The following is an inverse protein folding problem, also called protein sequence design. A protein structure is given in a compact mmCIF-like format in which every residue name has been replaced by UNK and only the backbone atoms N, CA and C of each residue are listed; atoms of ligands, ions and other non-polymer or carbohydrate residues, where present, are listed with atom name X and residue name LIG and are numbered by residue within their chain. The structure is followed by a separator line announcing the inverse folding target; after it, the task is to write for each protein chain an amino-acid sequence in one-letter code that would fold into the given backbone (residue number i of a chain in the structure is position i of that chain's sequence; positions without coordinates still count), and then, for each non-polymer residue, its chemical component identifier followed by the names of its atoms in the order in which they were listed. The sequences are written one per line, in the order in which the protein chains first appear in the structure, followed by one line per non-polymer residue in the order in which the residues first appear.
data_IF_647136336431
#
_entry.id   IF_647136336431
#
_cell.length_a   1.000
_cell.length_b   1.000
_cell.length_c   1.000
_cell.angle_alpha   90.00
_cell.angle_beta   90.00
_cell.angle_gamma   90.00
#
_symmetry.space_group_name_H-M   'P 1'
#
loop_
_entity.id
_entity.type
_entity.pdbx_description
1 polymer ?
#
# COMPACT_ATOMS: atom_id res chain seq x y z
N UNK A 1 -24.07 5.18 -15.66
CA UNK A 1 -22.93 5.71 -15.55
C UNK A 1 -22.29 4.61 -14.83
N UNK A 2 -21.37 3.82 -15.39
CA UNK A 2 -20.66 2.48 -14.90
C UNK A 2 -18.91 3.14 -14.46
N UNK A 3 -19.17 4.22 -13.16
CA UNK A 3 -18.02 4.56 -13.08
C UNK A 3 -16.83 3.14 -12.57
N UNK A 4 -16.48 2.12 -13.12
CA UNK A 4 -15.92 1.33 -12.62
C UNK A 4 -14.47 1.80 -11.82
N UNK A 5 -14.71 1.49 -10.62
CA UNK A 5 -13.54 1.60 -9.61
C UNK A 5 -12.32 1.09 -9.72
N UNK A 6 -10.86 1.71 -10.32
CA UNK A 6 -9.92 0.65 -10.62
C UNK A 6 -8.99 1.48 -9.09
N UNK A 7 -8.12 0.43 -9.39
CA UNK A 7 -7.66 -0.19 -7.50
C UNK A 7 -6.33 -1.03 -8.26
N UNK A 8 -5.18 -0.11 -7.80
CA UNK A 8 -3.78 -1.37 -7.80
C UNK A 8 -3.44 -1.39 -6.46
N UNK A 9 -2.49 -3.10 -6.86
CA UNK A 9 -2.43 -3.78 -5.90
C UNK A 9 -0.71 -4.02 -5.89
N UNK A 10 0.05 -3.11 -5.26
CA UNK A 10 1.36 -3.66 -5.14
C UNK A 10 2.36 -4.49 -4.27
N UNK A 11 3.09 -5.90 -5.04
CA UNK A 11 3.19 -6.49 -4.09
C UNK A 11 4.30 -6.69 -4.66
N UNK A 12 5.56 -7.36 -3.57
CA UNK A 12 7.00 -7.47 -3.93
C UNK A 12 7.52 -8.84 -2.68
N UNK A 13 8.29 -9.60 -3.17
CA UNK A 13 9.09 -10.81 -3.02
C UNK A 13 8.53 -10.46 -1.23
N UNK A 14 8.52 -11.69 -0.83
CA UNK A 14 7.88 -11.38 0.84
C UNK A 14 6.31 -10.78 1.57
N UNK A 15 5.34 -10.61 0.05
CA UNK A 15 4.17 -9.99 0.62
C UNK A 15 3.54 -10.93 1.13
N UNK A 16 2.52 -10.90 2.16
CA UNK A 16 1.49 -11.68 2.53
C UNK A 16 0.40 -12.20 1.97
N UNK A 17 0.39 -13.59 1.47
CA UNK A 17 -0.49 -13.96 0.74
C UNK A 17 -2.41 -13.50 0.86
N UNK A 18 -2.67 -13.70 2.16
CA UNK A 18 -4.35 -13.60 2.30
C UNK A 18 -4.01 -12.17 2.07
N UNK A 19 -3.22 -11.46 2.31
CA UNK A 19 -3.45 -9.72 2.22
C UNK A 19 -3.50 -9.44 1.18
N UNK A 20 -2.95 -10.14 -0.02
CA UNK A 20 -2.43 -10.14 -1.21
C UNK A 20 -3.91 -10.19 -2.01
N UNK A 21 -4.12 -11.24 -2.04
CA UNK A 21 -5.01 -12.27 -2.91
C UNK A 21 -6.51 -12.10 -2.60
N UNK A 22 -7.17 -11.94 -0.81
CA UNK A 22 -8.20 -11.68 -0.47
C UNK A 22 -8.89 -10.27 -1.19
N UNK A 23 -8.52 -9.25 -1.25
CA UNK A 23 -8.54 -7.83 -1.60
C UNK A 23 -8.42 -8.15 -3.13
N UNK A 24 -7.89 -8.61 -3.67
CA UNK A 24 -8.04 -8.66 -5.29
C UNK A 24 -8.81 -9.58 -5.56
N UNK A 25 -9.27 -10.68 -4.98
CA UNK A 25 -10.47 -11.38 -5.40
C UNK A 25 -11.57 -10.83 -5.24
N UNK A 26 -11.89 -10.28 -3.98
CA UNK A 26 -13.19 -9.68 -3.74
C UNK A 26 -13.67 -7.83 -4.08
N UNK A 27 -12.20 -7.67 -4.39
CA UNK A 27 -12.97 -6.43 -5.57
C UNK A 27 -13.33 -6.46 -6.64
N UNK A 28 -12.70 -7.26 -7.49
CA UNK A 28 -12.88 -8.01 -8.96
C UNK A 28 -14.22 -8.69 -8.86
N UNK A 29 -14.73 -9.33 -7.88
CA UNK A 29 -16.18 -10.00 -7.32
C UNK A 29 -16.89 -8.72 -7.25
N UNK A 30 -16.77 -7.34 -7.21
CA UNK A 30 -17.80 -6.50 -6.69
C UNK A 30 -17.44 -5.55 -7.81
N UNK A 31 -16.52 -5.97 -9.17
CA UNK A 31 -16.69 -5.05 -10.57
C UNK A 31 -15.47 -4.43 -10.54
N UNK A 32 -14.94 -4.47 -9.37
CA UNK A 32 -13.50 -3.18 -9.91
C UNK A 32 -12.33 -3.85 -10.72
N UNK A 33 -11.54 -3.01 -11.44
CA UNK A 33 -11.01 -2.95 -11.95
C UNK A 33 -9.75 -3.49 -10.96
N UNK A 34 -9.07 -4.33 -10.93
CA UNK A 34 -7.65 -4.69 -10.09
C UNK A 34 -6.68 -4.72 -10.99
N UNK A 35 -5.62 -4.35 -10.85
CA UNK A 35 -4.48 -4.50 -11.47
C UNK A 35 -3.03 -4.86 -10.54
N UNK A 36 -2.38 -6.02 -10.19
CA UNK A 36 -1.47 -6.49 -9.64
C UNK A 36 -0.54 -6.11 -10.09
N UNK A 37 0.80 -5.20 -9.48
CA UNK A 37 1.67 -4.54 -9.98
C UNK A 37 2.83 -5.02 -9.38
N UNK A 38 4.17 -5.31 -10.04
CA UNK A 38 5.20 -5.80 -9.56
C UNK A 38 6.25 -6.77 -10.31
N UNK A 39 6.78 -7.49 -10.37
CA UNK A 39 7.33 -8.44 -11.09
C UNK A 39 6.90 -9.32 -11.56
N UNK A 40 6.96 -10.05 -12.67
CA UNK A 40 6.07 -10.96 -13.14
C UNK A 40 5.98 -12.41 -12.29
N UNK A 41 6.80 -12.42 -11.95
CA UNK A 41 6.18 -13.47 -10.67
C UNK A 41 6.97 -12.65 -9.30
N UNK A 42 5.92 -12.96 -8.52
CA UNK A 42 6.36 -12.30 -6.64
C UNK A 42 6.23 -13.73 -5.84
N UNK A 43 6.86 -13.81 -5.43
CA UNK A 43 7.04 -15.08 -4.09
C UNK A 43 6.86 -14.38 -2.86
N UNK A 44 5.24 -14.85 -2.42
CA UNK A 44 4.67 -14.45 -0.75
C UNK A 44 5.79 -15.03 0.27
N UNK A 45 5.81 -14.73 1.45
CA UNK A 45 6.14 -15.12 2.41
C UNK A 45 5.91 -16.79 3.14
N UNK A 46 4.74 -16.99 2.59
CA UNK A 46 4.78 -18.54 2.68
C UNK A 46 4.89 -19.25 1.38
N UNK A 47 6.31 -19.09 0.46
CA UNK A 47 6.16 -19.39 -0.64
C UNK A 47 5.55 -20.04 -1.63
N UNK A 48 4.03 -19.36 -1.71
CA UNK A 48 3.53 -18.90 -3.10
C UNK A 48 3.50 -18.11 -3.73
N UNK A 49 3.59 -18.37 -5.44
CA UNK A 49 4.21 -17.94 -6.26
C UNK A 49 2.97 -16.95 -6.91
N UNK A 50 3.04 -15.43 -6.93
CA UNK A 50 1.92 -14.72 -8.08
C UNK A 50 2.00 -14.12 -8.99
N UNK A 51 2.02 -14.33 -10.07
CA UNK A 51 2.04 -13.36 -11.05
C UNK A 51 1.59 -12.35 -11.15
N UNK A 52 1.95 -11.33 -11.39
CA UNK A 52 1.56 -10.06 -11.45
C UNK A 52 0.89 -9.63 -12.67
N UNK A 53 -0.01 -8.85 -13.06
CA UNK A 53 -0.58 -8.47 -14.39
C UNK A 53 0.30 -7.47 -14.70
N UNK A 54 1.22 -6.40 -14.24
CA UNK A 54 1.75 -5.37 -14.96
C UNK A 54 3.50 -5.21 -14.19
N UNK A 55 4.44 -4.98 -14.47
CA UNK A 55 5.15 -4.25 -14.02
C UNK A 55 5.41 -3.53 -13.88
N UNK A 56 6.37 -2.51 -12.57
CA UNK A 56 6.23 -1.39 -12.20
C UNK A 56 6.32 -0.02 -13.68
N UNK A 57 7.12 -0.42 -14.02
CA UNK A 57 7.72 0.32 -15.27
C UNK A 57 6.62 0.43 -16.30
N UNK A 58 6.03 -0.75 -16.52
CA UNK A 58 4.66 -0.42 -17.33
C UNK A 58 3.31 0.07 -16.89
N UNK A 59 3.34 0.11 -15.55
CA UNK A 59 2.52 0.59 -15.00
C UNK A 59 2.34 1.83 -14.91
N UNK A 60 3.53 2.43 -14.25
CA UNK A 60 3.70 4.07 -14.69
C UNK A 60 3.86 4.43 -15.53
N UNK A 61 3.97 4.13 -17.09
CA UNK A 61 3.40 4.48 -18.45
C UNK A 61 2.49 4.66 -18.93
N UNK A 62 1.52 3.87 -18.40
CA UNK A 62 0.46 3.30 -18.43
C UNK A 62 -0.59 4.61 -17.54
N UNK A 63 -0.32 4.84 -16.20
CA UNK A 63 -0.41 5.82 -15.24
C UNK A 63 -0.29 7.01 -15.87
N UNK A 64 0.91 7.45 -16.46
CA UNK A 64 1.02 8.74 -16.77
C UNK A 64 0.41 9.07 -18.08
N UNK A 65 -0.33 8.71 -18.89
CA UNK A 65 -1.34 8.51 -20.00
C UNK A 65 -2.70 8.45 -19.73
N UNK A 66 -3.54 7.66 -18.68
CA UNK A 66 -4.31 7.03 -18.92
C UNK A 66 -4.94 8.17 -17.31
N UNK A 67 -4.21 8.62 -16.50
CA UNK A 67 -4.30 9.12 -15.10
C UNK A 67 -4.16 8.37 -13.97
N UNK A 68 -4.33 8.67 -12.73
CA UNK A 68 -4.36 7.65 -11.79
C UNK A 68 -5.63 6.85 -11.60
N UNK A 69 -5.08 6.02 -11.07
CA UNK A 69 -6.24 5.01 -10.39
C UNK A 69 -7.15 5.47 -9.29
N UNK A 70 -8.30 4.99 -9.30
CA UNK A 70 -9.21 5.75 -7.32
C UNK A 70 -8.48 5.15 -6.28
N UNK A 71 -7.52 4.20 -6.10
CA UNK A 71 -7.24 3.23 -5.48
C UNK A 71 -5.90 2.71 -5.65
N UNK A 72 -4.70 2.76 -4.22
CA UNK A 72 -4.08 1.99 -4.14
C UNK A 72 -3.86 1.22 -3.06
N UNK A 73 -3.73 -0.53 -2.89
CA UNK A 73 -3.59 -1.52 -2.13
C UNK A 73 -2.24 -1.77 -1.86
N UNK A 74 -2.10 -1.68 -0.41
CA UNK A 74 -0.71 -1.97 0.03
C UNK A 74 -0.46 -3.32 0.50
N UNK A 75 -0.69 -4.26 0.35
CA UNK A 75 -0.29 -5.71 1.54
C UNK A 75 0.62 -5.71 2.28
N UNK A 76 0.42 -5.94 3.71
CA UNK A 76 1.44 -6.43 4.45
C UNK A 76 2.64 -7.67 4.11
N UNK A 77 3.60 -8.10 4.87
CA UNK A 77 4.55 -8.83 4.60
C UNK A 77 5.66 -8.38 5.27
N UNK A 78 6.75 -8.83 6.19
CA UNK A 78 7.75 -7.81 6.61
C UNK A 78 8.50 -7.58 5.16
N UNK A 79 8.88 -8.59 4.85
CA UNK A 79 10.04 -8.36 3.73
C UNK A 79 9.48 -7.65 2.40
N UNK A 80 7.76 -8.11 2.03
CA UNK A 80 7.18 -7.24 1.02
C UNK A 80 7.27 -5.94 1.16
N UNK A 81 6.66 -5.58 2.36
CA UNK A 81 6.70 -4.00 2.49
C UNK A 81 8.29 -3.52 2.90
N UNK A 82 9.32 -4.04 3.18
CA UNK A 82 10.48 -3.44 3.13
C UNK A 82 10.91 -3.32 1.64
N UNK A 83 10.69 -4.58 0.75
CA UNK A 83 11.23 -4.24 -0.51
C UNK A 83 10.24 -3.01 -1.24
N UNK A 84 9.38 -2.93 -1.23
CA UNK A 84 8.49 -1.88 -1.43
C UNK A 84 8.77 -0.71 -1.10
N UNK A 85 8.97 -0.24 0.28
CA UNK A 85 9.81 0.86 0.68
C UNK A 85 10.90 1.27 0.21
N UNK A 86 11.79 0.04 -0.11
CA UNK A 86 13.33 0.31 -1.21
C UNK A 86 13.11 0.80 -2.58
N UNK A 87 11.88 0.37 -3.11
CA UNK A 87 11.28 0.72 -4.44
C UNK A 87 11.09 2.16 -4.46
N UNK A 88 12.08 2.91 -5.48
CA UNK A 88 11.83 4.54 -5.02
C UNK A 88 10.41 5.23 -5.81
N UNK A 89 10.00 3.91 -7.12
CA UNK A 89 9.32 3.98 -8.10
C UNK A 89 7.86 4.15 -7.31
N UNK A 90 7.83 3.11 -6.55
CA UNK A 90 6.50 2.74 -5.92
C UNK A 90 6.10 3.62 -5.06
N UNK A 91 7.06 4.15 -4.20
CA UNK A 91 7.08 5.50 -2.95
C UNK A 91 7.13 6.80 -4.03
N UNK A 92 6.80 6.83 -4.82
CA UNK A 92 6.65 8.00 -5.73
C UNK A 92 5.09 8.09 -5.97
N UNK A 93 5.16 6.55 -6.57
CA UNK A 93 3.57 6.66 -7.08
C UNK A 93 2.93 6.72 -5.76
N UNK A 94 2.75 6.20 -4.84
CA UNK A 94 1.99 5.89 -3.77
C UNK A 94 1.91 7.92 -3.31
N UNK A 95 3.13 8.34 -2.84
CA UNK A 95 2.53 9.87 -2.41
C UNK A 95 1.93 10.41 -3.45
N UNK A 96 2.10 10.38 -4.81
CA UNK A 96 0.92 10.94 -5.73
C UNK A 96 -0.05 10.87 -5.82
N UNK A 97 -0.41 9.09 -5.49
CA UNK A 97 -1.63 8.86 -4.87
C UNK A 97 -2.32 10.00 -3.64
N UNK A 98 -1.43 9.63 -2.81
CA UNK A 98 -1.65 11.08 -1.48
C UNK A 98 -2.33 12.25 -1.77
N UNK A 99 -1.04 12.69 -2.74
CA UNK A 99 -1.00 14.20 -2.78
C UNK A 99 -2.42 14.59 -4.29
N UNK A 100 -3.07 13.36 -4.70
CA UNK A 100 -3.99 13.87 -5.49
C UNK A 100 -5.12 13.27 -5.04
N UNK A 101 -5.29 13.26 -3.75
CA UNK A 101 -6.01 12.89 -3.01
C UNK A 101 -7.53 11.89 -2.98
N UNK A 102 -6.29 10.50 -3.41
CA UNK A 102 -6.79 9.30 -4.43
C UNK A 102 -6.69 8.54 -3.01
N UNK A 103 -7.23 6.83 -2.96
CA UNK A 103 -7.62 6.54 -1.58
C UNK A 103 -6.43 5.62 -1.90
N UNK A 104 -5.99 5.62 -0.23
CA UNK A 104 -4.48 5.01 0.08
C UNK A 104 -4.95 3.90 1.31
N UNK A 105 -4.62 2.52 0.98
CA UNK A 105 -4.91 1.44 1.91
C UNK A 105 -3.91 0.84 1.76
N UNK A 106 -3.80 0.06 3.36
CA UNK A 106 -2.51 -0.35 4.10
C UNK A 106 -3.11 -1.17 5.37
N UNK A 107 -2.53 -2.70 4.89
CA UNK A 107 -2.71 -3.46 6.01
C UNK A 107 -1.51 -3.93 6.81
N UNK A 108 -1.15 -4.32 7.90
CA UNK A 108 -0.35 -5.20 8.55
C UNK A 108 0.56 -4.06 8.80
N UNK A 109 1.56 -4.53 8.34
CA UNK A 109 3.21 -3.88 8.53
C UNK A 109 2.86 -2.77 7.61
N UNK A 110 2.52 -2.84 6.45
CA UNK A 110 2.86 -1.64 5.59
C UNK A 110 2.21 0.21 6.53
N UNK A 111 1.03 0.20 6.78
CA UNK A 111 1.10 1.18 7.68
C UNK A 111 2.68 2.32 7.97
N UNK A 112 3.07 1.18 9.14
CA UNK A 112 4.52 1.60 9.61
C UNK A 112 5.72 1.60 8.29
N UNK A 113 5.81 0.68 7.61
CA UNK A 113 6.94 0.37 6.89
C UNK A 113 6.71 1.47 5.55
N UNK A 114 6.09 1.04 4.58
CA UNK A 114 5.40 1.94 3.72
C UNK A 114 5.17 3.53 3.88
N UNK A 115 4.01 3.89 4.25
CA UNK A 115 3.24 5.29 4.53
C UNK A 115 3.93 5.95 5.52
N UNK A 116 4.73 5.58 6.71
CA UNK A 116 5.07 5.89 7.59
C UNK A 116 6.53 7.25 7.34
N UNK A 117 7.20 6.63 6.39
CA UNK A 117 8.80 7.18 5.95
C UNK A 117 8.23 8.35 4.46
N UNK A 118 7.16 8.67 4.20
CA UNK A 118 6.32 9.04 2.90
C UNK A 118 5.69 10.35 3.86
N UNK A 119 5.21 10.04 5.22
CA UNK A 119 4.73 10.89 6.09
C UNK A 119 3.02 11.57 6.18
N UNK A 120 2.60 10.33 5.45
CA UNK A 120 1.19 10.38 5.48
C UNK A 120 0.33 9.83 6.33
N UNK A 121 1.34 9.03 7.33
CA UNK A 121 0.42 9.07 9.00
C UNK A 121 0.37 10.47 9.70
N UNK A 122 0.78 11.51 9.37
CA UNK A 122 1.01 12.50 10.16
C UNK A 122 -0.51 13.33 10.52
N UNK A 123 -1.09 13.62 10.85
CA UNK A 123 -2.48 13.70 12.25
C UNK A 123 -3.09 12.97 11.23
N UNK A 124 -3.14 11.53 11.29
CA UNK A 124 -4.01 10.63 10.66
C UNK A 124 -4.27 9.44 11.58
N UNK A 125 -5.60 8.94 11.98
CA UNK A 125 -5.73 7.81 12.87
C UNK A 125 -5.39 6.32 11.65
N UNK A 126 -5.35 5.99 12.42
CA UNK A 126 -4.67 4.44 12.01
C UNK A 126 -4.41 3.17 12.87
N UNK A 127 -4.53 2.11 11.82
CA UNK A 127 -4.12 0.81 12.85
C UNK A 127 -2.73 0.14 11.56
N UNK A 128 -2.58 -0.41 12.45
CA UNK A 128 -1.39 -1.29 11.79
C UNK A 128 -1.39 -3.48 12.64
N UNK A 129 -0.01 -3.48 12.28
CA UNK A 129 0.20 -4.62 12.85
C UNK A 129 0.36 -4.77 14.34
N UNK A 130 0.26 -5.13 14.90
CA UNK A 130 0.47 -5.11 16.88
C UNK A 130 1.61 -4.98 16.88
N UNK A 131 1.96 -4.11 18.19
CA UNK A 131 3.33 -3.25 17.94
C UNK A 131 3.84 -2.75 17.22
N UNK A 132 3.96 -2.79 15.96
CA UNK A 132 4.42 -2.23 14.76
C UNK A 132 4.59 -0.42 14.94
N UNK A 133 3.72 0.22 15.53
CA UNK A 133 3.68 1.45 16.07
C UNK A 133 4.67 2.05 16.97
N UNK A 134 5.18 1.10 17.61
CA UNK A 134 6.53 1.57 18.61
C UNK A 134 8.00 1.77 17.43
N UNK A 135 8.10 1.10 16.46
CA UNK A 135 8.96 1.14 15.37
C UNK A 135 9.08 2.29 14.63
N UNK A 136 8.76 2.98 14.96
CA UNK A 136 8.20 4.64 13.97
C UNK A 136 10.19 4.96 13.38
N UNK A 137 10.99 4.96 14.43
CA UNK A 137 12.43 5.24 14.43
C UNK A 137 13.29 4.42 13.64
N UNK A 138 12.86 3.08 13.51
CA UNK A 138 13.75 2.55 12.14
C UNK A 138 12.78 2.47 11.34
N UNK A 139 12.13 2.71 10.48
CA UNK A 139 11.09 2.76 9.40
C UNK A 139 10.93 3.81 8.61
N UNK A 140 10.46 5.03 9.68
CA UNK A 140 10.39 6.24 9.11
C UNK A 140 11.82 7.19 8.80
N UNK A 141 13.14 6.25 9.15
CA UNK A 141 13.91 6.97 9.32
C UNK A 141 14.12 8.47 10.18
N UNK A 142 15.21 9.51 9.24
CA UNK A 142 15.71 10.74 10.11
C UNK A 142 13.99 11.53 9.89
N UNK A 143 13.80 12.14 10.98
CA UNK A 143 12.75 13.10 11.41
C UNK A 143 11.48 12.62 11.47
N UNK A 144 11.46 11.08 11.95
CA UNK A 144 10.67 10.21 12.00
C UNK A 144 9.31 10.76 12.83
N UNK A 145 10.03 11.78 13.89
CA UNK A 145 8.89 12.42 14.46
C UNK A 145 8.18 13.34 14.26
N UNK A 146 8.55 14.17 13.31
CA UNK A 146 7.44 14.93 12.19
C UNK A 146 6.78 14.24 11.21
N UNK A 147 7.12 12.95 11.19
CA UNK A 147 6.41 12.15 9.65
C UNK A 147 5.12 11.79 10.00
N UNK A 148 5.41 11.42 11.81
CA UNK A 148 4.41 10.77 11.98
C UNK A 148 3.29 11.51 13.27
N UNK A 149 4.36 12.77 13.42
CA UNK A 149 3.64 13.76 14.39
C UNK A 149 1.81 13.79 14.40
N UNK A 150 1.21 13.91 15.52
CA UNK A 150 -0.37 13.95 15.23
C UNK A 150 -1.43 12.87 14.96
N UNK A 151 0.02 11.41 14.79
CA UNK A 151 -0.41 10.64 14.37
C UNK A 151 -1.24 9.63 15.36
N UNK A 152 -3.05 9.14 15.53
CA UNK A 152 -3.14 8.63 16.65
C UNK A 152 -3.57 6.57 16.20
N UNK A 153 -2.69 5.89 16.91
CA UNK A 153 -3.17 4.91 16.35
C UNK A 153 -4.34 4.14 17.19
N UNK A 154 -4.85 3.19 16.58
CA UNK A 154 -5.91 2.61 17.01
C UNK A 154 -5.88 0.76 17.49
N UNK A 155 -6.54 -0.17 17.81
CA UNK A 155 -6.32 -1.27 17.70
C UNK A 155 -7.62 -1.94 17.25
N UNK A 156 -8.88 -0.93 16.69
CA UNK A 156 -9.74 -1.41 15.81
C UNK A 156 -9.39 -2.18 14.50
N UNK A 157 -9.96 -3.57 13.78
CA UNK A 157 -9.62 -3.75 12.53
C UNK A 157 -9.39 -2.97 11.21
N UNK A 158 -9.87 -1.99 11.26
CA UNK A 158 -10.02 -1.47 10.10
C UNK A 158 -10.22 0.17 10.87
N UNK A 159 -9.33 1.08 10.34
CA UNK A 159 -9.95 2.35 10.23
C UNK A 159 -9.46 3.34 9.26
N UNK A 160 -10.53 4.10 9.35
CA UNK A 160 -10.56 5.19 7.75
C UNK A 160 -10.26 6.14 8.28
N UNK A 161 -9.51 7.12 7.73
CA UNK A 161 -9.28 8.53 7.80
C UNK A 161 -9.47 9.17 6.40
N UNK A 162 -10.26 9.81 6.07
CA UNK A 162 -10.30 9.99 5.38
C UNK A 162 -10.67 9.55 3.83
N UNK A 163 -9.39 9.70 3.39
CA UNK A 163 -8.38 9.02 2.22
C UNK A 163 -7.90 7.95 2.32
N UNK A 164 -7.59 7.33 3.46
CA UNK A 164 -6.72 6.66 4.08
C UNK A 164 -7.33 5.36 4.99
N UNK A 165 -7.04 3.81 4.42
CA UNK A 165 -7.85 2.85 5.23
C UNK A 165 -6.62 2.31 5.67
N UNK A 166 -6.08 2.10 6.80
CA UNK A 166 -5.53 1.32 7.29
C UNK A 166 -6.00 -0.45 7.92
#
# INVERSE_FOLDING_TARGET
FSSFISSEIFKENGFEEIETITPIDLLRRAGAQVVTVGNELVKGSRDISVASDMRVKEFLAKSEKNGLPDAVVIPGGLNGTKNLAACTKAQNFITKMWQENKLVCAICAAPVIVLSPLGILKDKNFTCYPEMEKSFEEFAGENWQEKVSGSIHHTQNVVIDENLIT
#
